data_IF_719540794010
#
_entry.id   IF_719540794010
#
_cell.length_a   1.000
_cell.length_b   1.000
_cell.length_c   1.000
_cell.angle_alpha   90.00
_cell.angle_beta   90.00
_cell.angle_gamma   90.00
#
_symmetry.space_group_name_H-M   'P 1'
#
loop_
_entity.id
_entity.type
_entity.pdbx_description
1 polymer ?
#
# COMPACT_ATOMS: atom_id res chain seq x y z
N UNK A 1 -1.82 -5.67 14.51
CA UNK A 1 -1.13 -5.04 13.62
C UNK A 1 -2.53 -4.38 12.90
N UNK A 2 -3.83 -3.61 13.76
CA UNK A 2 -4.87 -3.02 12.97
C UNK A 2 -4.32 -1.28 12.83
N UNK A 3 -3.28 -0.60 13.65
CA UNK A 3 -2.67 0.74 13.00
C UNK A 3 -1.64 0.42 11.53
N UNK A 4 -1.48 -0.51 11.65
CA UNK A 4 -0.92 -1.09 10.22
C UNK A 4 -1.69 -1.22 9.46
N UNK A 5 -2.67 -1.82 9.31
CA UNK A 5 -3.64 -1.97 8.67
C UNK A 5 -4.55 -0.75 7.74
N UNK A 6 -4.76 0.10 8.84
CA UNK A 6 -5.11 2.03 8.79
C UNK A 6 -4.22 2.20 8.34
N UNK A 7 -3.13 2.54 8.45
CA UNK A 7 -1.88 2.95 7.84
C UNK A 7 -1.86 2.93 6.39
N UNK A 8 -2.44 1.69 6.06
CA UNK A 8 -1.86 0.70 4.90
C UNK A 8 -3.36 1.35 4.07
N UNK A 9 -4.62 1.45 4.43
CA UNK A 9 -5.60 1.59 3.46
C UNK A 9 -5.62 3.69 3.64
N UNK A 10 -5.14 4.12 4.28
CA UNK A 10 -4.77 5.15 3.90
C UNK A 10 -4.15 5.41 2.94
N UNK A 11 -3.15 5.17 2.97
CA UNK A 11 -1.90 5.44 1.48
C UNK A 11 -2.34 5.06 0.87
N UNK A 12 -3.05 3.82 0.45
CA UNK A 12 -3.60 3.42 -0.51
C UNK A 12 -4.62 4.26 -1.42
N UNK A 13 -5.35 4.73 -0.72
CA UNK A 13 -6.58 5.62 -0.69
C UNK A 13 -5.91 7.69 -1.27
N UNK A 14 -4.68 7.44 -0.50
CA UNK A 14 -4.40 8.77 -1.02
C UNK A 14 -3.41 8.68 -2.01
N UNK A 15 -2.99 7.42 -2.46
CA UNK A 15 -2.01 6.59 -4.18
C UNK A 15 -3.06 6.89 -5.06
N UNK A 16 -4.32 6.21 -5.06
CA UNK A 16 -5.29 6.02 -5.84
C UNK A 16 -6.74 7.16 -5.86
N UNK A 17 -6.41 8.42 -5.45
CA UNK A 17 -7.10 9.24 -4.97
C UNK A 17 -8.67 8.84 -4.87
N UNK A 18 -8.90 7.90 -4.00
CA UNK A 18 -10.18 7.43 -4.00
C UNK A 18 -10.14 6.52 -2.61
N UNK A 19 -11.61 6.83 -1.95
CA UNK A 19 -11.14 6.60 -0.08
C UNK A 19 -12.16 5.10 -0.74
N UNK A 20 -12.40 4.25 -1.84
CA UNK A 20 -12.90 2.97 -1.98
C UNK A 20 -12.12 2.15 -2.41
N UNK A 21 -10.61 1.82 -1.45
CA UNK A 21 -10.28 0.98 -1.78
C UNK A 21 -10.10 -0.67 -0.64
N UNK A 22 -10.54 -1.22 -0.45
CA UNK A 22 -10.37 -2.66 0.26
C UNK A 22 -9.13 -3.34 -0.03
N UNK A 23 -8.93 -4.32 1.32
CA UNK A 23 -7.74 -5.18 1.42
C UNK A 23 -8.11 -6.22 1.09
N UNK A 24 -7.28 -6.95 0.40
CA UNK A 24 -7.80 -8.66 -0.28
C UNK A 24 -6.62 -9.19 -0.08
N UNK A 25 -5.40 -8.96 0.28
CA UNK A 25 -4.34 -10.08 0.62
C UNK A 25 -3.36 -9.25 1.41
N UNK A 26 -2.63 -9.77 2.73
CA UNK A 26 -1.37 -9.04 3.20
C UNK A 26 -1.09 -11.01 3.05
N UNK A 27 0.47 -10.04 2.20
CA UNK A 27 1.34 -11.29 2.26
C UNK A 27 2.60 -10.81 2.66
N UNK A 28 3.63 -11.73 3.06
CA UNK A 28 4.84 -11.75 3.61
C UNK A 28 5.34 -11.08 4.69
N UNK A 29 3.83 -10.94 5.58
CA UNK A 29 4.39 -9.97 6.45
C UNK A 29 5.23 -10.59 7.90
N UNK A 30 6.60 -9.90 7.43
CA UNK A 30 8.00 -10.43 8.37
C UNK A 30 8.33 -9.81 9.82
N UNK A 31 8.06 -10.24 10.79
CA UNK A 31 8.44 -9.58 11.94
C UNK A 31 9.95 -9.61 11.90
N UNK A 32 10.82 -8.72 12.14
CA UNK A 32 12.17 -8.95 12.37
C UNK A 32 12.41 -8.38 14.02
N UNK A 33 11.70 -7.47 14.53
CA UNK A 33 11.73 -7.25 16.20
C UNK A 33 10.41 -6.89 16.41
N UNK A 34 10.62 -7.55 17.96
CA UNK A 34 9.33 -6.68 18.71
C UNK A 34 8.95 -5.42 18.94
N UNK A 35 8.01 -4.57 19.02
CA UNK A 35 8.05 -3.44 19.42
C UNK A 35 8.03 -2.54 20.80
N UNK A 36 8.73 -2.37 21.14
CA UNK A 36 8.96 -1.77 22.71
C UNK A 36 7.98 -0.49 22.76
N UNK A 37 7.74 -0.95 24.34
CA UNK A 37 7.05 0.74 24.54
C UNK A 37 7.45 1.66 24.93
N UNK A 38 6.63 2.70 24.15
CA UNK A 38 7.54 4.01 24.29
C UNK A 38 8.43 4.58 23.52
N UNK A 39 8.92 3.93 22.52
CA UNK A 39 9.39 3.73 20.85
C UNK A 39 8.25 4.50 20.01
N UNK A 40 8.80 5.42 19.43
CA UNK A 40 8.47 5.78 18.09
C UNK A 40 8.08 4.55 17.01
N UNK A 41 6.75 4.75 16.58
CA UNK A 41 6.66 3.95 15.33
C UNK A 41 6.71 4.80 14.29
N UNK A 42 7.40 4.14 13.38
CA UNK A 42 7.26 5.36 12.06
C UNK A 42 6.59 4.34 10.88
N UNK A 43 5.85 4.67 9.78
CA UNK A 43 5.75 3.62 8.96
C UNK A 43 6.09 4.20 7.38
N UNK A 44 6.79 3.22 6.75
CA UNK A 44 6.78 3.67 4.98
C UNK A 44 6.17 3.08 4.31
N UNK A 45 6.11 3.53 3.04
CA UNK A 45 5.28 2.84 2.13
C UNK A 45 5.43 3.05 0.93
N UNK A 46 5.56 2.31 -0.10
CA UNK A 46 6.37 2.61 -1.48
C UNK A 46 5.26 1.72 -2.09
N UNK A 47 5.17 1.61 -3.81
CA UNK A 47 4.01 1.29 -4.51
C UNK A 47 5.14 -0.16 -5.43
N UNK A 48 4.59 -0.98 -4.80
CA UNK A 48 5.76 -2.34 -5.40
C UNK A 48 4.57 -2.55 -6.81
N UNK A 49 3.57 -2.77 -7.23
CA UNK A 49 2.69 -2.71 -8.69
C UNK A 49 1.38 -2.23 -8.29
N UNK A 50 1.29 -2.05 -9.42
CA UNK A 50 -0.13 -1.65 -10.00
C UNK A 50 -0.64 -3.23 -10.89
N UNK A 51 -1.76 -3.56 -10.20
CA UNK A 51 -2.75 -4.26 -11.45
C UNK A 51 -3.90 -3.84 -12.41
N UNK A 52 -4.65 -4.45 -12.98
CA UNK A 52 -5.86 -3.85 -13.27
C UNK A 52 -6.15 -3.03 -12.39
N UNK A 53 -7.16 -3.76 -11.31
CA UNK A 53 -8.23 -3.22 -10.83
C UNK A 53 -6.79 -3.27 -9.10
N UNK A 54 -5.98 -3.71 -9.33
CA UNK A 54 -5.68 -3.63 -7.89
C UNK A 54 -4.31 -2.85 -7.45
N UNK A 55 -3.58 -2.38 -6.35
CA UNK A 55 -2.57 -1.46 -6.29
C UNK A 55 -1.75 -2.76 -4.92
N UNK A 56 -0.24 -3.12 -5.16
CA UNK A 56 0.11 -3.35 -4.13
C UNK A 56 1.00 -2.70 -3.56
N UNK A 57 1.03 -2.37 -2.21
CA UNK A 57 2.09 -1.83 -1.35
C UNK A 57 2.84 -2.27 -0.61
N UNK A 58 4.24 -1.67 -0.83
CA UNK A 58 5.14 -2.70 0.65
C UNK A 58 5.55 -1.91 1.54
N UNK A 59 4.99 -2.14 2.90
CA UNK A 59 4.81 -1.38 4.04
C UNK A 59 5.83 -1.75 5.31
N UNK A 60 6.94 -0.78 5.21
CA UNK A 60 7.67 -0.67 6.34
C UNK A 60 7.64 0.00 7.53
N UNK A 61 7.80 -1.27 9.12
CA UNK A 61 7.12 -0.41 10.24
C UNK A 61 8.17 -0.62 11.04
N UNK A 62 9.17 0.81 11.25
CA UNK A 62 10.26 0.71 11.48
C UNK A 62 10.03 1.76 13.33
N UNK A 63 11.05 1.18 14.36
CA UNK A 63 11.17 2.12 15.85
C UNK A 63 12.02 2.92 15.37
N UNK A 64 11.85 4.15 16.23
CA UNK A 64 12.68 5.37 16.11
C UNK A 64 13.30 6.11 17.45
N UNK A 65 14.62 5.51 17.45
CA UNK A 65 14.92 6.22 19.15
C UNK A 65 15.32 7.59 18.68
N UNK A 66 14.11 8.56 19.51
CA UNK A 66 13.98 10.14 19.65
C UNK A 66 15.63 10.93 20.08
N UNK A 67 16.50 9.77 21.02
CA UNK A 67 17.41 10.67 21.22
C UNK A 67 18.86 10.38 20.27
N UNK A 68 18.82 9.75 19.66
CA UNK A 68 20.05 9.17 18.57
C UNK A 68 19.56 9.15 17.34
N UNK A 69 18.35 9.35 16.87
CA UNK A 69 17.85 9.35 15.82
C UNK A 69 18.01 7.80 15.02
N UNK A 70 18.43 6.64 15.93
CA UNK A 70 18.91 5.51 14.94
C UNK A 70 17.10 4.90 14.97
N UNK A 71 17.06 3.85 13.33
CA UNK A 71 15.46 3.16 13.48
C UNK A 71 16.31 2.19 13.23
N UNK A 72 15.61 1.20 13.46
CA UNK A 72 15.64 -0.31 13.31
C UNK A 72 13.97 -0.80 12.84
N UNK A 73 14.02 -1.82 11.33
CA UNK A 73 12.93 -2.64 11.54
C UNK A 73 12.34 -3.46 11.77
N UNK A 74 10.58 -3.41 12.32
CA UNK A 74 10.23 -3.82 13.40
C UNK A 74 9.65 -4.90 12.38
N UNK A 75 8.81 -4.60 10.89
CA UNK A 75 8.42 -5.20 10.22
C UNK A 75 8.38 -4.96 8.64
N UNK A 76 7.78 -5.38 7.94
CA UNK A 76 7.48 -5.28 6.75
C UNK A 76 6.27 -6.25 6.16
N UNK A 77 5.86 -6.04 5.32
CA UNK A 77 4.64 -6.32 4.52
C UNK A 77 4.39 -6.20 3.48
N UNK A 78 3.55 -6.67 2.58
CA UNK A 78 3.31 -6.59 0.98
C UNK A 78 1.81 -6.45 1.53
N UNK A 79 0.79 -5.29 0.99
CA UNK A 79 -0.73 -5.66 1.20
C UNK A 79 -0.94 -4.80 0.11
N UNK A 80 -2.21 -5.88 -0.85
CA UNK A 80 -2.90 -5.36 -1.80
C UNK A 80 -4.46 -5.18 -1.74
N UNK A 81 -4.64 -4.16 -2.33
CA UNK A 81 -5.71 -3.64 -2.02
C UNK A 81 -6.89 -3.44 -3.77
N UNK A 82 -7.68 -3.50 -3.71
CA UNK A 82 -8.86 -3.48 -4.80
C UNK A 82 -9.19 -2.47 -5.11
N UNK A 83 -9.38 -1.23 -5.77
CA UNK A 83 -10.51 -0.07 -6.05
C UNK A 83 -11.93 -0.75 -6.35
N UNK A 84 -13.09 -0.10 -5.57
CA UNK A 84 -14.10 -0.41 -5.86
C UNK A 84 -14.92 0.78 -6.05
N UNK A 85 -16.20 0.41 -6.90
CA UNK A 85 -17.29 1.39 -6.98
C UNK A 85 -17.94 1.14 -6.01
N UNK A 86 -19.48 2.41 -6.61
CA UNK A 86 -20.38 2.28 -5.29
C UNK A 86 -20.85 0.95 -4.94
N UNK A 87 -20.61 0.08 -5.51
CA UNK A 87 -21.77 -1.10 -5.53
C UNK A 87 -20.90 -2.33 -5.36
N UNK A 88 -19.90 -1.69 -4.83
CA UNK A 88 -19.08 -2.68 -4.81
C UNK A 88 -18.26 -3.36 -5.73
N UNK A 89 -18.03 -3.21 -6.92
CA UNK A 89 -17.88 -4.15 -7.56
C UNK A 89 -16.25 -3.25 -8.33
N UNK A 90 -15.16 -4.59 -8.54
CA UNK A 90 -14.04 -3.74 -8.83
C UNK A 90 -14.09 -3.01 -9.93
N UNK A 91 -13.29 -2.18 -9.95
CA UNK A 91 -13.07 -1.31 -11.18
C UNK A 91 -11.65 -0.80 -11.79
N UNK A 92 -11.07 -0.54 -12.63
CA UNK A 92 -9.55 -0.63 -12.70
C UNK A 92 -8.93 0.56 -11.93
N UNK A 93 -7.75 0.55 -11.39
CA UNK A 93 -6.59 1.79 -11.16
C UNK A 93 -6.77 2.52 -12.29
N UNK A 94 -7.12 4.02 -11.97
CA UNK A 94 -6.81 4.59 -13.19
C UNK A 94 -5.74 5.02 -13.99
N UNK A 95 -5.32 5.47 -14.97
CA UNK A 95 -4.26 5.81 -15.68
C UNK A 95 -3.41 6.55 -15.45
N UNK A 96 -4.03 7.82 -14.88
CA UNK A 96 -3.39 8.94 -13.94
C UNK A 96 -2.50 8.73 -12.78
N UNK A 97 -3.09 7.58 -12.34
CA UNK A 97 -2.43 7.29 -11.08
C UNK A 97 -1.20 6.10 -11.86
N UNK A 98 -1.48 4.92 -12.55
CA UNK A 98 -0.30 4.55 -13.29
C UNK A 98 0.82 5.21 -13.47
N UNK A 99 0.86 6.54 -14.28
CA UNK A 99 1.55 7.28 -14.86
C UNK A 99 2.31 8.19 -13.43
N UNK A 100 1.42 8.60 -12.41
CA UNK A 100 1.76 9.27 -11.31
C UNK A 100 3.01 7.91 -10.95
N UNK A 101 3.30 6.81 -10.70
CA UNK A 101 4.17 5.68 -10.13
C UNK A 101 4.96 5.06 -11.17
N UNK A 102 4.89 5.30 -12.35
CA UNK A 102 5.69 5.03 -13.46
C UNK A 102 5.29 4.12 -13.94
N UNK A 103 3.88 3.22 -14.30
CA UNK A 103 3.55 2.54 -14.79
C UNK A 103 2.64 2.41 -15.87
N UNK A 104 2.98 2.01 -16.86
CA UNK A 104 2.26 1.83 -18.24
C UNK A 104 0.41 1.83 -17.92
N UNK A 105 -0.31 2.26 -19.21
CA UNK A 105 -1.74 2.42 -18.78
C UNK A 105 -2.18 1.17 -18.98
N UNK A 106 -3.32 0.91 -18.96
CA UNK A 106 -4.10 -0.26 -19.51
C UNK A 106 -4.06 -0.03 -20.95
N UNK A 107 -3.17 -1.07 -21.30
CA UNK A 107 -3.69 -1.47 -22.47
C UNK A 107 -4.75 -2.06 -22.99
N UNK A 108 -5.80 -1.02 -23.24
CA UNK A 108 -7.27 -1.49 -23.93
C UNK A 108 -7.15 -2.09 -25.10
N UNK A 109 -6.91 -3.55 -25.08
CA UNK A 109 -6.88 -4.62 -26.53
C UNK A 109 -7.97 -3.99 -27.29
N UNK A 110 -7.62 -3.08 -27.69
CA UNK A 110 -8.44 -2.71 -29.50
C UNK A 110 -7.87 -3.73 -30.29
N UNK A 111 -8.86 -4.22 -30.17
CA UNK A 111 -8.67 -5.19 -31.31
C UNK A 111 -8.78 -4.75 -32.96
N UNK A 112 -7.86 -3.50 -32.97
CA UNK A 112 -7.95 -3.13 -33.95
C UNK A 112 -7.45 -3.86 -35.24
N UNK A 113 -8.24 -4.33 -36.43
CA UNK A 113 -7.75 -5.09 -37.46
C UNK A 113 -7.91 -4.56 -38.17
#
# INVERSE_FOLDING_TARGET
>A
LAWLDASAAAYAAQCCDTPRMVTVSIDKCVFKRPAKEGQMIKVYGSVKGIGKTSITLTLEARSHNVYDGRQAIILTTDITFVRIDEMGESIPISDRVREKFGFEPIKTKLIIK
#
